data_IF_239464960608
#
_entry.id   IF_239464960608
#
_cell.length_a   1.000
_cell.length_b   1.000
_cell.length_c   1.000
_cell.angle_alpha   90.00
_cell.angle_beta   90.00
_cell.angle_gamma   90.00
#
_symmetry.space_group_name_H-M   'P 1'
#
loop_
_entity.id
_entity.type
_entity.pdbx_description
1 polymer ?
#
# COMPACT_ATOMS: atom_id res chain seq x y z
N UNK A 1 -11.33 10.38 9.21
CA UNK A 1 -10.46 10.41 10.21
C UNK A 1 -11.70 10.27 11.65
N UNK A 2 -12.51 11.79 11.03
CA UNK A 2 -13.29 11.89 12.49
C UNK A 2 -14.47 11.13 12.72
N UNK A 3 -14.44 10.53 11.80
CA UNK A 3 -15.91 9.35 11.59
C UNK A 3 -14.70 7.81 12.26
N UNK A 4 -13.83 7.84 12.38
CA UNK A 4 -13.20 6.88 13.14
C UNK A 4 -12.70 6.81 14.43
N UNK A 5 -12.67 8.11 14.36
CA UNK A 5 -12.82 8.55 16.05
C UNK A 5 -13.45 8.61 16.85
N UNK A 6 -14.75 9.09 16.13
CA UNK A 6 -15.74 8.61 16.94
C UNK A 6 -16.51 7.76 17.23
N UNK A 7 -16.46 6.84 16.12
CA UNK A 7 -16.74 4.99 16.12
C UNK A 7 -15.95 4.58 17.63
N UNK A 8 -14.62 4.91 17.88
CA UNK A 8 -13.79 4.38 19.07
C UNK A 8 -14.84 4.77 20.29
N UNK A 9 -15.21 5.95 20.43
CA UNK A 9 -15.88 6.32 21.44
C UNK A 9 -17.46 5.95 21.23
N UNK A 10 -17.84 5.04 20.19
CA UNK A 10 -18.74 4.86 20.22
C UNK A 10 -20.43 5.68 20.01
N UNK A 11 -19.43 6.95 18.95
CA UNK A 11 -20.47 7.61 18.41
C UNK A 11 -20.66 7.71 17.01
N UNK A 12 -22.11 7.46 16.48
CA UNK A 12 -21.90 7.35 14.96
C UNK A 12 -22.35 8.57 14.63
N UNK A 13 -21.25 9.10 13.21
CA UNK A 13 -21.38 10.24 12.77
C UNK A 13 -22.12 9.33 11.91
N UNK A 14 -22.90 11.11 11.88
CA UNK A 14 -24.33 10.85 10.26
C UNK A 14 -24.43 12.49 9.75
N UNK A 15 -24.52 12.72 8.57
CA UNK A 15 -24.84 13.95 8.18
C UNK A 15 -23.28 15.15 7.80
N UNK A 16 -22.23 14.13 7.09
CA UNK A 16 -21.03 15.14 6.67
C UNK A 16 -21.52 15.61 5.97
N UNK A 17 -21.68 16.83 6.02
CA UNK A 17 -22.01 18.13 4.71
C UNK A 17 -21.24 18.26 3.63
N UNK A 18 -19.79 18.65 4.12
CA UNK A 18 -18.69 18.62 2.93
C UNK A 18 -17.33 18.09 3.75
N UNK A 19 -16.66 17.76 2.58
CA UNK A 19 -14.72 17.32 2.92
C UNK A 19 -14.30 18.18 2.21
N UNK A 20 -13.53 19.22 3.22
CA UNK A 20 -12.29 19.66 2.09
C UNK A 20 -11.05 19.39 1.64
N UNK A 21 -10.71 18.12 2.03
CA UNK A 21 -9.45 17.80 1.67
C UNK A 21 -10.09 16.69 0.47
N UNK A 22 -10.98 15.82 0.27
CA UNK A 22 -11.80 15.38 -1.32
C UNK A 22 -12.12 16.48 -1.72
N UNK A 23 -13.04 17.67 -1.66
CA UNK A 23 -12.76 18.76 -2.89
C UNK A 23 -11.60 19.31 -3.12
N UNK A 24 -10.53 19.10 -2.99
CA UNK A 24 -9.26 19.82 -2.66
C UNK A 24 -8.47 18.58 -4.03
N UNK A 25 -8.73 17.85 -3.83
CA UNK A 25 -7.91 16.61 -4.39
C UNK A 25 -8.67 16.25 -5.87
N UNK A 26 -10.25 16.24 -5.47
CA UNK A 26 -10.43 16.91 -7.16
C UNK A 26 -10.09 18.22 -7.94
N UNK A 27 -10.11 18.64 -7.51
CA UNK A 27 -9.91 20.33 -7.83
C UNK A 27 -8.14 20.38 -8.65
N UNK A 28 -6.99 19.60 -7.95
CA UNK A 28 -5.68 19.34 -8.01
C UNK A 28 -5.22 18.37 -7.33
N UNK A 29 -5.82 17.22 -7.97
CA UNK A 29 -5.02 15.84 -7.72
C UNK A 29 -3.25 15.16 -7.75
N UNK A 30 -2.79 16.69 -8.15
CA UNK A 30 -0.86 16.56 -8.40
C UNK A 30 -0.84 17.43 -7.03
N UNK A 31 -1.52 17.79 -6.42
CA UNK A 31 -0.64 18.69 -5.00
C UNK A 31 0.01 17.53 -4.17
N UNK A 32 0.84 17.77 -3.61
CA UNK A 32 1.84 16.60 -2.53
C UNK A 32 0.99 16.30 -1.62
N UNK A 33 0.37 17.69 -0.68
CA UNK A 33 -0.11 17.90 0.49
C UNK A 33 -1.92 19.02 0.31
N UNK A 34 -2.55 18.78 1.31
CA UNK A 34 -3.78 19.52 1.12
C UNK A 34 -3.90 19.92 2.79
N UNK A 35 -3.29 20.85 3.19
CA UNK A 35 -3.16 21.61 4.32
C UNK A 35 -4.34 22.75 4.34
N UNK A 36 -5.08 22.62 5.49
CA UNK A 36 -6.57 23.62 5.66
C UNK A 36 -5.98 24.66 5.61
N UNK A 37 -4.72 25.65 6.26
CA UNK A 37 -4.57 27.05 5.85
C UNK A 37 -4.24 26.88 4.67
N UNK A 38 -3.83 26.50 3.81
CA UNK A 38 -3.33 26.49 2.29
C UNK A 38 -4.39 26.63 1.41
N UNK A 39 -5.52 25.81 1.45
CA UNK A 39 -6.98 25.78 1.39
C UNK A 39 -8.06 26.85 1.45
N UNK A 40 -7.46 28.00 3.12
CA UNK A 40 -8.25 29.04 3.10
C UNK A 40 -7.73 29.86 2.48
N UNK A 41 -6.34 29.89 1.72
CA UNK A 41 -5.86 31.15 1.41
C UNK A 41 -6.05 31.28 0.03
N UNK A 42 -6.04 29.64 -0.72
CA UNK A 42 -6.33 30.05 -2.54
C UNK A 42 -7.89 29.89 -2.31
N UNK A 43 -8.70 29.29 -1.58
CA UNK A 43 -10.27 28.99 -2.19
C UNK A 43 -11.07 30.12 -1.42
N UNK A 44 -10.60 30.87 -0.14
CA UNK A 44 -11.31 32.18 0.02
C UNK A 44 -11.04 32.70 0.52
N UNK A 45 -9.10 33.18 -0.10
CA UNK A 45 -8.70 34.53 0.54
C UNK A 45 -8.20 34.79 1.89
N UNK A 46 -8.53 33.77 2.72
CA UNK A 46 -8.41 34.04 4.25
C UNK A 46 -6.90 33.57 4.29
N UNK A 47 -6.01 34.53 5.25
CA UNK A 47 -4.42 33.82 5.51
C UNK A 47 -4.97 33.68 6.99
N UNK A 48 -4.58 32.69 7.79
CA UNK A 48 -4.83 32.43 9.26
C UNK A 48 -4.14 31.15 9.39
N UNK A 49 -4.01 31.50 10.95
CA UNK A 49 -3.00 29.48 11.47
C UNK A 49 -4.36 29.15 12.47
N UNK A 50 -5.54 29.56 12.46
CA UNK A 50 -6.12 29.00 13.58
C UNK A 50 -7.87 29.43 12.70
N UNK A 51 -8.01 28.08 12.13
CA UNK A 51 -9.45 27.91 11.33
C UNK A 51 -10.15 27.30 12.34
N UNK A 52 -11.75 28.33 12.07
CA UNK A 52 -12.46 28.38 13.20
C UNK A 52 -13.67 27.25 12.48
N UNK A 53 -15.30 27.11 13.04
CA UNK A 53 -16.18 26.96 11.80
C UNK A 53 -16.28 27.66 10.62
N UNK A 54 -16.57 28.86 11.32
CA UNK A 54 -17.45 29.87 10.76
C UNK A 54 -16.27 29.83 9.49
N UNK A 55 -15.08 29.88 9.27
CA UNK A 55 -13.99 29.81 8.46
C UNK A 55 -14.09 28.33 7.27
N UNK A 56 -14.57 27.49 7.61
CA UNK A 56 -14.61 26.39 7.16
C UNK A 56 -16.26 26.23 6.43
N UNK A 57 -16.90 26.84 6.79
CA UNK A 57 -18.39 26.82 6.47
C UNK A 57 -18.02 27.99 4.83
N UNK A 58 -17.40 29.27 5.18
CA UNK A 58 -16.75 29.63 3.62
C UNK A 58 -15.74 28.91 2.57
N UNK A 59 -15.09 28.35 3.48
CA UNK A 59 -14.20 27.65 2.66
C UNK A 59 -15.09 26.29 1.89
N UNK A 60 -16.07 25.45 2.14
CA UNK A 60 -16.90 24.77 1.64
C UNK A 60 -17.72 25.12 0.82
N UNK A 61 -18.38 26.36 0.67
CA UNK A 61 -18.90 27.31 -0.17
C UNK A 61 -17.98 27.53 -1.95
N UNK A 62 -17.10 28.15 -1.44
CA UNK A 62 -15.60 28.57 -1.97
C UNK A 62 -15.28 27.38 -2.72
N UNK A 63 -15.23 25.93 -1.99
CA UNK A 63 -14.79 25.30 -2.96
C UNK A 63 -15.61 24.52 -3.54
N UNK A 64 -17.27 24.11 -3.28
CA UNK A 64 -18.22 23.86 -3.75
C UNK A 64 -18.44 24.72 -5.22
N UNK A 65 -18.21 25.79 -5.41
CA UNK A 65 -18.50 27.28 -6.84
C UNK A 65 -17.63 26.66 -7.31
N UNK A 66 -16.09 26.28 -6.87
CA UNK A 66 -15.01 25.62 -8.08
C UNK A 66 -15.47 23.98 -8.40
N UNK A 67 -15.65 23.29 -7.40
CA UNK A 67 -16.33 22.15 -8.00
C UNK A 67 -17.24 21.96 -9.11
N UNK A 68 -18.00 23.08 -8.93
CA UNK A 68 -19.26 23.38 -10.20
C UNK A 68 -18.74 23.49 -11.42
N UNK A 69 -18.11 24.80 -11.60
CA UNK A 69 -17.37 25.21 -12.26
C UNK A 69 -16.46 24.41 -13.20
N UNK A 70 -15.44 23.53 -12.89
CA UNK A 70 -14.89 22.46 -13.33
C UNK A 70 -15.67 21.39 -13.52
N UNK A 71 -16.87 21.29 -12.97
CA UNK A 71 -17.66 20.16 -13.14
C UNK A 71 -17.23 18.92 -12.60
N UNK A 72 -16.63 18.89 -11.31
CA UNK A 72 -16.17 18.32 -10.48
C UNK A 72 -17.51 17.87 -9.53
N UNK A 73 -18.43 18.80 -9.27
CA UNK A 73 -19.07 18.60 -8.06
C UNK A 73 -20.30 17.48 -8.41
N UNK A 74 -20.66 17.07 -9.43
CA UNK A 74 -21.57 15.50 -9.55
C UNK A 74 -20.49 14.57 -9.29
N UNK A 75 -19.21 14.59 -9.48
CA UNK A 75 -18.66 13.40 -8.94
C UNK A 75 -18.25 13.52 -7.80
N UNK A 76 -18.01 14.58 -7.12
CA UNK A 76 -17.98 15.08 -5.09
C UNK A 76 -19.29 14.20 -5.07
N UNK A 77 -20.27 14.58 -5.05
CA UNK A 77 -21.39 14.53 -4.42
C UNK A 77 -22.13 13.00 -4.63
N UNK A 78 -21.92 12.16 -5.65
CA UNK A 78 -22.68 10.81 -6.05
C UNK A 78 -21.70 9.61 -5.87
N UNK A 79 -20.37 10.27 -6.07
CA UNK A 79 -19.20 8.86 -5.45
C UNK A 79 -17.86 9.71 -4.40
N UNK A 80 -17.31 10.65 -4.73
CA UNK A 80 -16.37 10.65 -3.73
C UNK A 80 -16.54 10.67 -2.24
N UNK A 81 -17.87 11.46 -2.05
CA UNK A 81 -18.20 12.11 -0.67
C UNK A 81 -18.90 11.02 -0.06
N UNK A 82 -20.12 10.58 -0.70
CA UNK A 82 -20.62 9.03 -0.13
C UNK A 82 -19.66 7.49 0.39
N UNK A 83 -18.72 7.97 -0.54
CA UNK A 83 -17.41 6.70 -0.48
C UNK A 83 -16.33 7.02 0.98
N UNK A 84 -16.40 7.98 1.38
CA UNK A 84 -15.91 8.38 3.12
C UNK A 84 -16.53 6.91 4.31
N UNK A 85 -17.85 7.20 4.12
CA UNK A 85 -18.71 6.32 4.82
C UNK A 85 -18.24 4.90 4.51
N UNK A 86 -18.26 4.54 3.59
CA UNK A 86 -17.65 3.19 3.19
C UNK A 86 -16.91 2.79 3.12
N UNK A 87 -15.32 3.38 2.78
CA UNK A 87 -13.72 3.20 3.74
C UNK A 87 -14.07 3.12 5.12
N UNK A 88 -14.95 4.23 5.25
CA UNK A 88 -14.62 4.14 7.19
C UNK A 88 -14.85 2.74 7.37
N UNK A 89 -16.60 2.51 7.06
CA UNK A 89 -17.12 1.12 7.77
C UNK A 89 -16.10 0.38 7.45
N UNK A 90 -15.43 0.04 5.96
CA UNK A 90 -14.30 -1.02 5.64
C UNK A 90 -13.40 -0.97 6.95
N UNK A 91 -12.50 0.13 7.20
CA UNK A 91 -11.80 0.29 8.42
C UNK A 91 -11.78 -0.25 9.47
N UNK A 92 -13.41 0.05 9.72
CA UNK A 92 -14.23 -0.46 11.33
C UNK A 92 -14.12 -2.06 11.17
N UNK A 93 -14.33 -2.30 10.27
CA UNK A 93 -14.54 -4.23 10.32
C UNK A 93 -13.33 -4.52 10.11
N UNK A 94 -12.58 -4.11 9.34
CA UNK A 94 -11.47 -4.88 9.11
C UNK A 94 -11.84 -5.99 8.32
N UNK A 95 -10.58 -6.99 8.44
CA UNK A 95 -10.16 -8.60 8.16
C UNK A 95 -9.98 -9.56 9.29
N UNK A 96 -10.98 -10.60 9.20
CA UNK A 96 -10.06 -11.84 10.58
C UNK A 96 -8.81 -12.34 9.58
N UNK A 97 -7.87 -12.25 10.67
CA UNK A 97 -6.66 -13.34 10.10
C UNK A 97 -6.36 -14.55 11.10
N UNK A 98 -6.31 -15.45 10.49
CA UNK A 98 -5.71 -16.50 10.99
C UNK A 98 -4.43 -16.57 11.60
N UNK A 99 -4.47 -15.96 12.97
CA UNK A 99 -3.20 -16.01 13.71
C UNK A 99 -2.68 -17.49 13.61
N UNK A 100 -2.93 -18.28 14.03
CA UNK A 100 -2.00 -19.61 14.06
C UNK A 100 -1.53 -19.89 13.13
N UNK A 101 -2.37 -19.65 11.64
CA UNK A 101 -1.66 -20.35 10.47
C UNK A 101 -0.30 -19.09 10.20
N UNK A 102 -0.61 -18.04 10.71
CA UNK A 102 0.26 -17.13 9.92
C UNK A 102 1.58 -16.88 10.78
N UNK A 103 1.37 -17.75 11.76
CA UNK A 103 2.74 -18.01 12.79
C UNK A 103 3.44 -19.30 12.66
N UNK A 104 2.71 -20.49 11.88
CA UNK A 104 3.23 -21.10 11.34
C UNK A 104 4.19 -20.75 10.32
N UNK A 105 3.62 -20.07 9.32
CA UNK A 105 3.92 -19.73 8.30
C UNK A 105 5.86 -19.12 8.45
N UNK A 106 5.64 -17.87 9.64
CA UNK A 106 6.56 -17.23 10.33
C UNK A 106 7.90 -18.35 10.53
N UNK A 107 6.74 -19.31 11.14
CA UNK A 107 8.41 -20.22 11.32
C UNK A 107 8.75 -20.88 10.36
N UNK A 108 8.01 -21.02 9.01
CA UNK A 108 8.84 -21.81 7.95
C UNK A 108 9.94 -21.21 7.44
N UNK A 109 9.07 -20.33 7.16
CA UNK A 109 10.20 -18.93 6.62
C UNK A 109 11.08 -18.61 7.03
N UNK A 110 10.96 -18.24 8.49
CA UNK A 110 12.43 -18.38 9.44
C UNK A 110 13.15 -19.54 8.99
N UNK A 111 13.26 -20.98 9.00
CA UNK A 111 13.59 -21.75 8.91
C UNK A 111 14.60 -21.80 7.27
N UNK A 112 13.47 -21.41 6.51
CA UNK A 112 13.85 -21.40 5.03
C UNK A 112 15.23 -19.87 5.05
N UNK A 113 14.76 -19.18 5.53
CA UNK A 113 15.74 -17.96 5.51
C UNK A 113 17.56 -18.24 6.00
N UNK A 114 17.20 -19.27 7.49
CA UNK A 114 18.37 -20.02 7.76
C UNK A 114 18.91 -20.64 6.75
N UNK A 115 18.38 -21.65 6.57
CA UNK A 115 19.19 -22.31 5.02
C UNK A 115 19.64 -21.81 3.87
N UNK A 116 19.18 -20.81 3.83
CA UNK A 116 19.25 -19.93 2.67
C UNK A 116 20.82 -18.89 3.06
N UNK A 117 20.69 -18.28 4.57
CA UNK A 117 22.06 -17.64 5.12
C UNK A 117 23.53 -19.05 4.94
N UNK A 118 23.27 -19.81 5.31
CA UNK A 118 24.07 -21.13 5.69
C UNK A 118 24.96 -21.62 3.95
N UNK A 119 23.68 -21.57 3.51
CA UNK A 119 24.34 -21.97 1.79
C UNK A 119 24.91 -20.47 1.26
N UNK A 120 24.72 -19.31 1.07
CA UNK A 120 25.08 -18.11 1.14
C UNK A 120 26.69 -17.78 1.44
N UNK A 121 26.38 -18.15 2.76
CA UNK A 121 27.74 -18.09 3.15
C UNK A 121 28.61 -19.13 3.03
N UNK A 122 28.38 -20.72 2.87
CA UNK A 122 29.24 -22.04 2.33
C UNK A 122 29.59 -21.19 0.49
N UNK A 123 29.06 -20.30 0.14
CA UNK A 123 28.94 -20.46 -1.53
C UNK A 123 30.12 -19.03 -1.51
N UNK A 124 30.02 -18.12 -0.71
CA UNK A 124 30.63 -16.81 -0.59
C UNK A 124 32.15 -17.65 -0.05
N UNK A 125 32.27 -18.22 0.77
CA UNK A 125 33.60 -18.38 2.06
C UNK A 125 33.45 -18.23 3.10
N UNK A 126 32.45 -17.41 3.75
CA UNK A 126 33.07 -16.15 4.57
C UNK A 126 31.22 -16.02 4.97
N UNK A 127 31.51 -15.62 6.71
CA UNK A 127 29.91 -15.00 6.60
C UNK A 127 29.94 -13.17 6.59
N UNK A 128 28.94 -13.01 6.06
CA UNK A 128 28.76 -11.39 5.97
C UNK A 128 27.28 -10.86 6.06
N UNK A 129 26.71 -9.79 6.02
CA UNK A 129 25.27 -8.66 6.21
C UNK A 129 25.33 -9.23 4.83
N UNK A 130 24.09 -10.08 4.54
CA UNK A 130 23.34 -10.41 3.16
C UNK A 130 22.61 -9.28 2.60
N UNK A 131 21.79 -8.47 3.76
CA UNK A 131 21.22 -7.16 3.74
C UNK A 131 21.85 -5.92 3.15
N UNK A 132 23.37 -6.47 3.36
CA UNK A 132 24.30 -5.20 3.22
C UNK A 132 24.64 -4.68 1.53
N UNK A 133 24.40 -3.96 1.41
CA UNK A 133 24.69 -3.52 -0.32
C UNK A 133 25.96 -3.77 -0.97
N UNK A 134 26.79 -3.18 0.44
CA UNK A 134 28.09 -2.77 0.45
C UNK A 134 28.92 -4.24 0.69
N UNK A 135 28.44 -4.98 1.49
CA UNK A 135 29.26 -6.44 1.46
C UNK A 135 28.97 -7.10 0.70
N UNK A 136 27.68 -7.54 0.40
CA UNK A 136 27.77 -8.05 -0.99
C UNK A 136 28.09 -7.88 -2.75
N UNK A 137 28.09 -6.55 -2.12
CA UNK A 137 29.26 -5.93 -3.51
C UNK A 137 30.78 -6.32 -3.40
N UNK A 138 30.77 -6.36 -2.44
CA UNK A 138 32.15 -7.00 -1.93
C UNK A 138 32.43 -7.73 -2.19
N UNK A 139 31.62 -8.94 -1.81
CA UNK A 139 31.51 -10.53 -2.02
C UNK A 139 31.38 -10.57 -3.74
N UNK A 140 30.65 -10.03 -4.26
CA UNK A 140 30.01 -10.44 -5.97
C UNK A 140 31.50 -10.12 -6.36
N UNK A 141 31.75 -8.96 -6.81
CA UNK A 141 32.85 -7.60 -7.16
C UNK A 141 34.32 -7.93 -7.59
N UNK A 142 34.59 -7.90 -5.49
CA UNK A 142 35.73 -7.94 -5.19
C UNK A 142 36.36 -9.05 -4.97
N UNK A 143 35.52 -10.22 -4.64
CA UNK A 143 36.28 -11.57 -3.75
C UNK A 143 35.74 -12.73 -4.99
N UNK A 144 34.63 -12.49 -5.62
CA UNK A 144 33.91 -13.49 -6.82
C UNK A 144 34.49 -12.97 -8.02
N UNK A 145 34.96 -11.81 -8.10
CA UNK A 145 35.49 -11.35 -9.33
C UNK A 145 34.08 -11.16 -10.66
N UNK A 146 32.60 -11.28 -10.31
CA UNK A 146 31.83 -11.03 -11.35
C UNK A 146 32.12 -9.84 -12.43
N UNK A 147 31.41 -9.96 -13.46
CA UNK A 147 31.34 -8.71 -14.12
C UNK A 147 30.51 -7.58 -13.58
N UNK A 148 30.81 -6.24 -13.51
CA UNK A 148 30.08 -5.21 -12.67
C UNK A 148 29.49 -4.54 -13.76
N UNK A 149 28.22 -4.49 -13.60
CA UNK A 149 27.04 -4.34 -14.94
C UNK A 149 26.21 -3.06 -14.46
N UNK A 150 26.27 -2.48 -13.23
CA UNK A 150 26.02 -1.10 -13.03
C UNK A 150 26.91 -0.60 -11.55
N UNK A 151 27.18 0.61 -11.44
CA UNK A 151 27.65 1.21 -10.57
C UNK A 151 26.80 2.10 -9.83
N UNK A 152 26.88 2.87 -8.75
CA UNK A 152 25.70 3.75 -7.74
C UNK A 152 26.99 5.08 -7.59
N UNK A 153 26.45 6.15 -6.98
CA UNK A 153 27.06 6.89 -6.62
C UNK A 153 27.76 6.27 -5.34
N UNK A 154 27.66 5.76 -4.57
CA UNK A 154 28.06 5.14 -3.33
C UNK A 154 28.41 3.72 -4.09
N UNK A 155 29.06 3.04 -4.51
CA UNK A 155 29.55 1.64 -4.88
C UNK A 155 28.55 0.90 -6.20
N UNK A 156 28.85 -0.74 -5.69
CA UNK A 156 28.66 -1.50 -7.08
C UNK A 156 26.70 -1.31 -6.25
N UNK A 157 25.99 -1.44 -7.82
CA UNK A 157 24.65 -2.17 -7.48
C UNK A 157 24.59 -3.23 -7.21
N UNK A 158 23.67 -3.71 -6.16
CA UNK A 158 23.17 -5.37 -6.26
C UNK A 158 21.86 -5.13 -6.20
N UNK A 159 20.96 -4.47 -6.87
CA UNK A 159 19.28 -3.91 -7.60
C UNK A 159 19.07 -5.60 -8.31
N UNK A 160 17.54 -5.94 -7.52
CA UNK A 160 17.20 -7.44 -8.27
C UNK A 160 17.49 -7.21 -9.99
N UNK A 161 17.59 -6.18 -10.51
CA UNK A 161 17.94 -6.33 -12.38
C UNK A 161 19.35 -6.84 -12.61
N UNK A 162 19.89 -6.02 -11.49
CA UNK A 162 21.73 -6.78 -11.51
C UNK A 162 22.15 -7.96 -11.22
N UNK A 163 21.40 -8.50 -10.32
CA UNK A 163 21.24 -9.50 -9.67
C UNK A 163 20.93 -10.43 -10.55
N UNK A 164 19.42 -10.46 -11.68
CA UNK A 164 19.15 -11.34 -12.46
C UNK A 164 20.24 -11.63 -13.44
N UNK A 165 21.08 -10.07 -13.80
CA UNK A 165 21.61 -10.24 -15.70
C UNK A 165 23.07 -11.28 -14.67
N UNK A 166 23.31 -11.60 -13.59
CA UNK A 166 24.52 -11.90 -12.87
C UNK A 166 24.11 -13.36 -12.61
N UNK A 167 22.91 -13.71 -12.29
CA UNK A 167 22.05 -15.35 -12.07
C UNK A 167 23.12 -16.03 -12.97
N UNK A 168 23.44 -16.53 -14.33
CA UNK A 168 24.10 -17.78 -14.60
C UNK A 168 25.94 -17.12 -14.41
N UNK A 169 26.37 -16.56 -13.66
CA UNK A 169 27.64 -16.61 -13.80
C UNK A 169 28.09 -17.09 -12.24
N UNK A 170 27.22 -17.10 -11.29
CA UNK A 170 27.45 -17.86 -9.61
C UNK A 170 26.28 -18.35 -9.19
N UNK A 171 26.33 -19.36 -8.73
CA UNK A 171 24.77 -19.97 -7.76
C UNK A 171 24.82 -18.80 -6.25
N UNK A 172 25.81 -18.51 -6.50
CA UNK A 172 25.78 -17.62 -4.86
C UNK A 172 24.36 -16.45 -5.36
N UNK A 173 24.46 -16.19 -6.70
CA UNK A 173 23.60 -14.63 -6.90
C UNK A 173 21.72 -15.64 -7.14
N UNK A 174 21.77 -16.48 -7.54
CA UNK A 174 20.40 -17.46 -7.30
C UNK A 174 19.86 -17.34 -6.20
N UNK A 175 20.44 -17.92 -4.56
CA UNK A 175 20.74 -17.74 -3.75
C UNK A 175 20.15 -16.23 -2.94
N UNK A 176 20.98 -15.76 -3.22
CA UNK A 176 20.87 -13.94 -2.65
C UNK A 176 19.46 -13.54 -3.57
N UNK A 177 19.05 -14.07 -4.19
CA UNK A 177 17.90 -13.88 -5.50
C UNK A 177 16.11 -14.29 -4.31
N UNK A 178 16.75 -15.75 -4.14
CA UNK A 178 15.68 -16.06 -3.39
C UNK A 178 15.32 -15.69 -2.13
N UNK A 179 17.02 -15.71 -1.27
CA UNK A 179 16.81 -15.23 0.81
C UNK A 179 15.56 -13.73 0.54
N UNK A 180 15.83 -13.02 -0.61
CA UNK A 180 16.12 -11.34 -0.49
C UNK A 180 14.44 -11.13 -0.80
N UNK A 181 13.71 -12.48 -1.69
CA UNK A 181 12.50 -12.53 -1.65
C UNK A 181 11.49 -13.15 -0.57
N UNK A 182 12.20 -13.90 -0.01
CA UNK A 182 11.65 -14.87 0.97
C UNK A 182 11.34 -13.62 2.13
N UNK A 183 12.72 -12.83 2.63
CA UNK A 183 12.62 -12.19 3.48
C UNK A 183 11.98 -10.99 3.32
N UNK A 184 11.43 -10.37 2.37
CA UNK A 184 10.84 -9.38 1.80
C UNK A 184 9.27 -10.00 2.17
N UNK A 185 9.09 -10.85 1.86
CA UNK A 185 7.38 -11.61 2.04
C UNK A 185 7.30 -11.50 3.47
N UNK A 186 8.30 -12.40 4.44
CA UNK A 186 8.22 -12.25 5.42
C UNK A 186 8.34 -10.64 6.28
N UNK A 187 9.55 -10.27 5.98
CA UNK A 187 9.17 -8.90 6.71
C UNK A 187 8.02 -7.71 6.26
N UNK A 188 7.53 -7.67 5.16
CA UNK A 188 6.27 -7.10 5.05
C UNK A 188 5.43 -7.59 5.28
N UNK A 189 4.96 -9.11 5.02
CA UNK A 189 3.56 -9.46 5.13
C UNK A 189 3.28 -10.29 6.55
N UNK A 190 4.17 -11.01 7.08
CA UNK A 190 4.32 -12.25 8.00
C UNK A 190 4.14 -11.02 9.16
N UNK A 191 5.80 -10.62 9.46
CA UNK A 191 5.79 -9.71 10.56
C UNK A 191 4.76 -8.35 10.68
N UNK A 192 4.82 -7.75 9.22
CA UNK A 192 3.75 -6.48 9.27
C UNK A 192 2.47 -7.05 10.02
N UNK A 193 2.07 -8.31 9.45
CA UNK A 193 -0.10 -8.53 9.68
C UNK A 193 0.61 -8.52 11.50
N UNK A 194 1.32 -9.84 11.43
CA UNK A 194 1.43 -10.25 13.03
C UNK A 194 1.55 -8.92 14.42
N UNK A 195 2.19 -7.97 13.36
CA UNK A 195 2.23 -6.52 14.30
C UNK A 195 0.97 -5.97 14.85
N UNK A 196 0.07 -6.14 13.51
CA UNK A 196 -1.19 -5.08 13.74
C UNK A 196 -2.82 -6.10 14.02
N UNK A 197 -2.37 -7.20 13.95
CA UNK A 197 -3.61 -7.58 14.79
C UNK A 197 -4.14 -7.56 15.43
N UNK A 198 -5.34 -7.20 16.10
CA UNK A 198 -5.90 -6.58 17.10
C UNK A 198 -6.06 -8.00 17.85
N UNK A 199 -5.90 -7.66 19.26
CA UNK A 199 -5.89 -8.51 19.83
C UNK A 199 -6.95 -9.33 20.45
N UNK A 200 -8.13 -8.21 20.52
CA UNK A 200 -9.20 -8.40 20.80
C UNK A 200 -10.08 -9.38 19.95
N UNK A 201 -10.01 -8.87 18.53
CA UNK A 201 -11.18 -9.69 17.63
C UNK A 201 -10.24 -10.41 16.61
N UNK A 202 -9.04 -10.59 16.21
CA UNK A 202 -8.01 -11.03 15.69
C UNK A 202 -7.98 -10.20 14.21
N UNK A 203 -8.55 -8.86 14.14
CA UNK A 203 -8.74 -8.78 13.04
C UNK A 203 -7.46 -7.87 12.37
N UNK A 204 -7.30 -7.09 11.09
CA UNK A 204 -6.44 -6.53 10.84
C UNK A 204 -6.97 -5.23 10.22
N UNK A 205 -7.13 -4.34 9.89
CA UNK A 205 -7.46 -3.15 9.92
C UNK A 205 -6.43 -2.16 8.88
N UNK A 206 -6.52 -1.72 7.93
CA UNK A 206 -5.75 -1.17 7.14
C UNK A 206 -6.53 0.05 7.17
N UNK A 207 -5.81 1.59 6.86
CA UNK A 207 -6.58 2.67 6.44
C UNK A 207 -5.73 3.03 4.57
N UNK A 208 -7.55 3.18 4.48
CA UNK A 208 -8.08 3.70 3.21
C UNK A 208 -8.04 4.80 2.75
N UNK A 209 -6.91 5.44 1.63
CA UNK A 209 -7.09 6.65 1.24
C UNK A 209 -7.19 7.06 0.27
N UNK A 210 -8.50 8.48 0.04
CA UNK A 210 -9.16 8.49 -1.63
C UNK A 210 -8.16 9.72 -1.98
N UNK A 211 -6.99 10.26 -1.30
CA UNK A 211 -6.30 11.83 -1.35
C UNK A 211 -4.91 11.41 -2.12
N UNK A 212 -4.35 10.09 -2.11
CA UNK A 212 -2.95 10.19 -2.59
C UNK A 212 -2.59 10.01 -3.75
N UNK A 213 -3.39 9.48 -4.72
CA UNK A 213 -3.22 8.69 -5.98
C UNK A 213 -3.72 9.61 -7.21
N UNK A 214 -2.99 10.54 -7.82
CA UNK A 214 -2.95 11.55 -8.90
C UNK A 214 -4.28 10.79 -9.84
N UNK A 215 -4.56 9.25 -9.60
CA UNK A 215 -5.51 8.63 -10.71
C UNK A 215 -6.51 8.49 -10.07
N UNK A 216 -7.53 8.65 -9.08
CA UNK A 216 -8.66 8.53 -8.70
C UNK A 216 -8.31 7.14 -7.94
N UNK A 217 -7.19 6.00 -7.84
CA UNK A 217 -7.55 5.17 -7.46
C UNK A 217 -7.34 4.60 -5.66
N UNK A 218 -7.77 4.55 -4.99
CA UNK A 218 -7.68 4.29 -3.25
C UNK A 218 -6.47 3.44 -3.49
N UNK A 219 -5.58 4.03 -2.19
CA UNK A 219 -4.59 3.38 -1.61
C UNK A 219 -4.73 2.62 -0.36
N UNK A 220 -4.21 1.61 -0.44
CA UNK A 220 -3.99 1.20 1.38
C UNK A 220 -2.68 1.10 1.95
N UNK A 221 -2.46 1.33 3.80
CA UNK A 221 -1.35 1.25 4.11
C UNK A 221 -1.86 1.20 5.60
N UNK A 222 -0.72 0.62 6.39
CA UNK A 222 -0.80 0.30 7.38
C UNK A 222 -1.86 -0.53 7.91
N UNK A 223 -1.37 -1.93 7.68
CA UNK A 223 -0.76 -2.50 6.41
C UNK A 223 -1.46 -2.08 4.96
N UNK A 224 -0.37 -2.51 4.26
CA UNK A 224 -0.54 -2.13 2.92
C UNK A 224 -0.87 -3.62 2.45
N UNK A 225 -2.05 -4.15 1.70
CA UNK A 225 -2.79 -4.95 1.99
C UNK A 225 -3.18 -5.23 0.45
N UNK A 226 -3.43 -4.45 -0.94
CA UNK A 226 -3.06 -4.10 -2.23
C UNK A 226 -1.73 -4.86 -2.79
N UNK A 227 -0.52 -4.89 -1.88
CA UNK A 227 0.56 -5.17 -2.52
C UNK A 227 0.60 -6.72 -2.14
N UNK A 228 -0.11 -7.74 -1.70
CA UNK A 228 0.31 -8.99 -1.05
C UNK A 228 0.34 -9.61 -2.65
N UNK A 229 1.72 -10.74 -3.06
CA UNK A 229 1.49 -11.10 -4.56
C UNK A 229 0.57 -12.12 -4.75
N UNK A 230 0.10 -11.76 -6.00
CA UNK A 230 -0.69 -13.03 -6.36
C UNK A 230 -0.59 -13.97 -7.14
N UNK A 231 0.55 -14.12 -7.96
CA UNK A 231 1.05 -14.63 -8.86
C UNK A 231 2.41 -15.38 -7.96
N UNK A 232 3.13 -15.75 -7.08
CA UNK A 232 3.78 -16.53 -6.27
C UNK A 232 3.35 -16.98 -5.40
N UNK A 233 3.77 -18.29 -5.24
CA UNK A 233 3.51 -18.87 -4.24
C UNK A 233 3.23 -18.98 -3.11
N UNK A 234 4.18 -18.33 -2.46
CA UNK A 234 4.09 -17.50 -0.99
C UNK A 234 3.43 -16.38 -0.60
N UNK A 235 3.11 -15.76 -2.03
CA UNK A 235 1.78 -14.72 -1.39
C UNK A 235 0.65 -15.55 -1.56
N UNK A 236 0.59 -16.30 -2.17
CA UNK A 236 -0.85 -17.49 -2.18
C UNK A 236 -1.26 -17.96 -0.81
N UNK A 237 -0.05 -18.15 -0.19
CA UNK A 237 0.17 -18.86 1.32
C UNK A 237 -0.45 -17.68 2.17
N UNK A 238 -0.04 -16.32 2.40
CA UNK A 238 -0.23 -15.37 3.29
C UNK A 238 -1.58 -15.01 2.50
N UNK A 239 -2.19 -15.31 1.54
CA UNK A 239 -3.53 -14.75 1.03
C UNK A 239 -4.21 -15.49 1.64
N UNK A 240 -4.24 -16.81 1.99
CA UNK A 240 -4.77 -17.85 2.92
C UNK A 240 -5.43 -17.60 4.26
N UNK A 241 -4.13 -16.97 5.35
CA UNK A 241 -4.54 -16.42 6.06
C UNK A 241 -5.77 -15.68 6.97
N UNK A 242 -6.43 -14.85 5.64
CA UNK A 242 -7.25 -13.77 5.05
C UNK A 242 -8.70 -14.97 5.77
N UNK A 243 -9.39 -15.30 6.77
CA UNK A 243 -10.83 -16.21 6.79
C UNK A 243 -11.61 -14.96 7.04
N UNK A 244 -12.93 -16.03 6.59
CA UNK A 244 -13.97 -15.53 7.72
C UNK A 244 -14.15 -15.32 9.07
N UNK A 245 -15.26 -14.56 9.19
CA UNK A 245 -15.41 -14.51 10.82
C UNK A 245 -15.39 -15.79 11.84
N UNK A 246 -16.55 -16.31 11.28
CA UNK A 246 -16.91 -18.03 11.78
C UNK A 246 -17.41 -18.48 10.55
N UNK A 247 -18.56 -19.61 10.56
CA UNK A 247 -19.06 -20.74 9.84
C UNK A 247 -20.14 -20.07 9.45
N UNK A 248 -20.67 -19.18 10.26
CA UNK A 248 -21.69 -17.86 9.35
C UNK A 248 -21.39 -17.14 8.50
N UNK A 249 -19.96 -16.96 8.24
CA UNK A 249 -19.89 -16.09 7.30
C UNK A 249 -18.71 -16.50 6.02
N UNK A 250 -18.96 -16.07 4.81
CA UNK A 250 -18.27 -16.22 3.52
C UNK A 250 -17.40 -15.08 2.99
N UNK A 251 -16.45 -15.58 2.62
CA UNK A 251 -15.45 -14.18 1.77
C UNK A 251 -16.27 -14.22 0.73
N UNK A 252 -16.66 -13.29 -0.18
CA UNK A 252 -17.17 -13.28 -0.98
C UNK A 252 -16.01 -11.91 -2.10
N UNK A 253 -15.78 -12.12 -3.17
CA UNK A 253 -14.79 -11.96 -3.65
C UNK A 253 -15.44 -11.97 -5.37
N UNK A 254 -15.89 -9.99 -5.65
CA UNK A 254 -16.57 -9.98 -6.81
C UNK A 254 -15.44 -8.59 -7.81
N UNK A 255 -14.79 -8.82 -8.57
CA UNK A 255 -14.42 -7.66 -9.56
C UNK A 255 -15.07 -7.28 -10.57
N UNK A 256 -14.68 -6.03 -11.54
CA UNK A 256 -14.81 -6.10 -12.81
C UNK A 256 -14.16 -6.62 -13.45
N UNK A 257 -14.46 -7.24 -14.52
CA UNK A 257 -13.27 -8.11 -15.15
C UNK A 257 -13.17 -7.21 -16.68
N UNK A 258 -11.30 -6.84 -16.78
CA UNK A 258 -10.79 -5.95 -17.60
C UNK A 258 -12.02 -4.53 -17.88
N UNK A 259 -11.91 -4.00 -17.05
CA UNK A 259 -12.42 -2.55 -17.21
C UNK A 259 -11.48 -1.27 -17.22
N UNK A 260 -10.25 -1.35 -17.15
CA UNK A 260 -9.54 -0.75 -18.04
C UNK A 260 -9.54 -0.56 -19.49
N UNK A 261 -9.81 -1.84 -20.21
CA UNK A 261 -9.86 -2.02 -21.50
C UNK A 261 -11.67 -1.62 -21.88
N UNK A 262 -12.20 -1.90 -20.64
CA UNK A 262 -13.99 -1.76 -21.53
C UNK A 262 -14.12 0.35 -21.30
N UNK A 263 -13.58 0.45 -20.20
CA UNK A 263 -13.41 2.12 -20.58
C UNK A 263 -12.89 2.70 -21.60
N UNK A 264 -11.69 1.91 -21.94
CA UNK A 264 -10.98 2.69 -23.06
C UNK A 264 -11.71 2.41 -24.26
N UNK A 265 -12.00 1.09 -24.33
CA UNK A 265 -13.35 1.01 -26.02
C UNK A 265 -14.32 2.20 -26.11
N UNK A 266 -14.83 2.74 -24.22
CA UNK A 266 -16.07 3.67 -24.31
C UNK A 266 -15.45 4.91 -24.94
N UNK A 267 -14.46 5.03 -24.76
CA UNK A 267 -13.61 6.27 -24.79
C UNK A 267 -12.91 6.69 -26.46
N UNK A 268 -12.70 5.45 -26.60
CA UNK A 268 -11.62 5.57 -27.98
C UNK A 268 -13.17 5.44 -29.07
N UNK A 269 -13.93 4.72 -28.63
CA UNK A 269 -15.28 4.72 -29.76
C UNK A 269 -14.82 3.61 -30.86
N UNK A 270 -13.71 3.16 -30.43
CA UNK A 270 -12.99 1.91 -32.05
C UNK A 270 -14.06 0.66 -31.92
N UNK A 271 -14.41 0.18 -33.04
CA UNK A 271 -15.46 -0.74 -33.30
C UNK A 271 -14.82 -2.79 -33.08
N UNK A 272 -13.64 -2.21 -33.34
CA UNK A 272 -12.55 -3.39 -32.89
C UNK A 272 -12.04 -3.44 -31.33
N UNK A 273 -12.78 -2.59 -31.07
CA UNK A 273 -12.30 -3.05 -29.22
C UNK A 273 -13.59 -3.60 -28.27
#
# INVERSE_FOLDING_TARGET
RLILDADKCGIRVKGLAFDAYIAAYLLDPTASRYELKNLMYQYAGIDTDDVDAADLYILSRKMREQLEKTQMLKLYEAIEHPLIYVLSDMEIAGFKVDRDMLVKLDMEFSSEIESLTEEIYRLAGEEFNINSTKQLGGILFDKLKLPVIKRTKTGYSTDAEVLEQLRPYHPLVEKVLEYRQVMKIKSTYIDGLLNVIDPNDGRVRSSFNQTVTATGRISSTDPNLQNIPVKVEMGRRIRKVFVATDEDYLLVDADYSQIELRVLAHISGDPTF
#
